data_IF_074102763475
#
_entry.id   IF_074102763475
#
_cell.length_a   1.000
_cell.length_b   1.000
_cell.length_c   1.000
_cell.angle_alpha   90.00
_cell.angle_beta   90.00
_cell.angle_gamma   90.00
#
_symmetry.space_group_name_H-M   'P 1'
#
loop_
_entity.id
_entity.type
_entity.pdbx_description
1 polymer ?
#
# COMPACT_ATOMS: atom_id res chain seq x y z
N UNK A 1 -17.21 15.56 10.57
CA UNK A 1 -17.42 14.61 9.58
C UNK A 1 -16.93 15.20 8.51
N UNK A 2 -15.85 14.48 7.26
CA UNK A 2 -15.10 14.69 6.35
C UNK A 2 -15.86 14.72 4.67
N UNK A 3 -16.35 16.40 4.32
CA UNK A 3 -17.49 16.31 3.01
C UNK A 3 -16.93 17.91 2.60
N UNK A 4 -17.65 17.71 1.40
CA UNK A 4 -17.30 18.62 0.59
C UNK A 4 -17.75 20.23 1.06
N UNK A 5 -18.92 20.16 1.97
CA UNK A 5 -19.68 21.57 2.27
C UNK A 5 -18.54 22.24 3.54
N UNK A 6 -17.87 21.36 4.04
CA UNK A 6 -16.97 22.23 5.03
C UNK A 6 -15.57 22.47 4.35
N UNK A 7 -15.27 22.40 3.06
CA UNK A 7 -14.40 22.68 1.93
C UNK A 7 -13.45 24.16 2.41
N UNK A 8 -14.64 25.12 2.69
CA UNK A 8 -14.33 26.12 2.94
C UNK A 8 -13.19 26.63 4.07
N UNK A 9 -14.17 26.17 5.17
CA UNK A 9 -13.65 26.03 6.52
C UNK A 9 -12.07 25.34 6.69
N UNK A 10 -11.90 24.24 6.10
CA UNK A 10 -10.57 23.06 6.28
C UNK A 10 -9.50 24.22 5.70
N UNK A 11 -10.04 24.93 4.34
CA UNK A 11 -9.21 25.67 3.69
C UNK A 11 -8.63 27.07 4.37
N UNK A 12 -9.57 27.71 5.04
CA UNK A 12 -9.38 28.64 6.21
C UNK A 12 -8.07 28.40 7.60
N UNK A 13 -8.71 27.55 8.22
CA UNK A 13 -8.07 26.58 9.21
C UNK A 13 -6.86 26.41 8.71
N UNK A 14 -6.40 25.69 7.54
CA UNK A 14 -4.99 25.23 6.75
C UNK A 14 -3.97 26.59 6.61
N UNK A 15 -5.04 27.43 6.50
CA UNK A 15 -4.17 29.14 6.17
C UNK A 15 -3.89 29.71 7.89
N UNK A 16 -5.01 29.55 8.71
CA UNK A 16 -4.62 30.61 9.98
C UNK A 16 -3.76 29.29 10.98
N UNK A 17 -3.92 28.20 10.97
CA UNK A 17 -3.36 27.47 11.76
C UNK A 17 -1.63 27.02 11.47
N UNK A 18 -0.74 26.51 12.29
CA UNK A 18 0.37 26.18 12.59
C UNK A 18 0.37 24.70 12.53
N UNK A 19 1.17 24.02 11.55
CA UNK A 19 1.32 22.40 11.31
C UNK A 19 2.54 22.24 11.91
N UNK A 20 2.69 20.90 12.40
CA UNK A 20 4.01 20.26 12.41
C UNK A 20 4.54 19.79 11.29
N UNK A 21 3.68 19.03 10.77
CA UNK A 21 4.01 18.03 9.14
C UNK A 21 3.03 18.76 8.11
N UNK A 22 3.33 19.08 6.95
CA UNK A 22 2.64 19.48 5.68
C UNK A 22 2.97 18.03 4.88
N UNK A 23 1.82 16.84 4.77
CA UNK A 23 2.37 16.02 3.56
C UNK A 23 1.70 16.69 2.08
N UNK A 24 2.43 16.77 1.17
CA UNK A 24 1.72 16.75 -0.10
C UNK A 24 1.76 15.94 -0.92
N UNK A 25 0.15 15.27 -1.22
CA UNK A 25 0.03 14.02 -1.84
C UNK A 25 -0.77 13.31 -1.49
N UNK A 26 -2.10 12.70 -1.66
CA UNK A 26 -2.68 12.03 -0.70
C UNK A 26 -3.11 10.39 -1.97
N UNK A 27 -1.97 10.20 -1.88
CA UNK A 27 -1.74 8.62 -2.66
C UNK A 27 -1.66 7.78 -1.22
N UNK A 28 -1.29 6.20 -0.92
CA UNK A 28 -1.17 5.45 -0.47
C UNK A 28 0.01 5.77 0.65
N UNK A 29 1.39 6.90 0.04
CA UNK A 29 2.31 6.95 0.97
C UNK A 29 2.27 7.92 1.89
N UNK A 30 1.12 9.13 0.67
CA UNK A 30 1.22 10.22 2.07
C UNK A 30 0.02 10.16 2.79
N UNK A 31 -0.56 9.34 2.68
CA UNK A 31 -2.22 8.58 3.77
C UNK A 31 -1.13 8.21 4.85
N UNK A 32 -0.22 7.31 4.79
CA UNK A 32 0.53 6.38 5.55
C UNK A 32 1.33 7.08 6.28
N UNK A 33 1.71 8.38 5.58
CA UNK A 33 2.80 9.37 6.28
C UNK A 33 1.70 10.08 7.32
N UNK A 34 0.54 10.59 6.76
CA UNK A 34 -0.26 11.33 7.47
C UNK A 34 -0.94 10.72 8.87
N UNK A 35 -0.99 9.40 8.50
CA UNK A 35 -1.53 8.06 9.40
C UNK A 35 -0.71 8.22 10.53
N UNK A 36 0.65 8.07 10.29
CA UNK A 36 1.83 7.49 11.29
C UNK A 36 1.70 8.45 12.29
N UNK A 37 2.32 10.05 11.29
CA UNK A 37 2.32 11.51 12.29
C UNK A 37 0.88 11.52 13.22
N UNK A 38 0.19 11.87 12.56
CA UNK A 38 -0.93 12.05 13.00
C UNK A 38 -1.21 10.86 14.42
N UNK A 39 -0.87 9.59 14.43
CA UNK A 39 -0.72 8.51 15.52
C UNK A 39 0.01 8.60 16.68
N UNK A 40 1.44 9.29 16.49
CA UNK A 40 2.33 10.12 17.10
C UNK A 40 2.07 11.80 17.63
N UNK A 41 0.78 12.32 17.16
CA UNK A 41 0.39 13.13 18.00
C UNK A 41 0.79 14.80 17.25
N UNK A 42 1.48 14.56 16.06
CA UNK A 42 1.89 15.36 14.93
C UNK A 42 0.72 16.15 14.51
N UNK A 43 0.50 17.63 14.70
CA UNK A 43 -0.43 18.23 14.04
C UNK A 43 -0.26 18.13 12.32
N UNK A 44 -0.97 17.45 11.65
CA UNK A 44 -0.64 17.05 10.41
C UNK A 44 -1.49 17.57 9.64
N UNK A 45 -1.32 18.29 8.03
CA UNK A 45 -2.05 18.75 7.43
C UNK A 45 -1.85 17.71 5.96
N UNK A 46 -2.54 17.50 5.26
CA UNK A 46 -2.66 16.97 3.92
C UNK A 46 -2.77 17.79 3.02
N UNK A 47 -2.19 17.52 1.46
CA UNK A 47 -2.70 18.42 0.57
C UNK A 47 -2.69 17.42 -0.91
N UNK A 48 -3.57 17.28 -1.22
CA UNK A 48 -4.27 16.58 -2.49
C UNK A 48 -4.69 17.36 -3.87
N UNK A 49 -4.30 17.56 -4.65
CA UNK A 49 -3.77 18.17 -5.74
C UNK A 49 -5.33 17.65 -6.77
N UNK A 50 -5.81 16.37 -6.89
CA UNK A 50 -6.75 15.84 -7.38
C UNK A 50 -7.96 15.01 -6.39
N UNK A 51 -8.31 13.98 -6.35
CA UNK A 51 -9.17 13.17 -5.32
C UNK A 51 -8.51 12.22 -4.90
N UNK A 52 -8.16 11.94 -3.52
CA UNK A 52 -7.62 10.56 -3.20
C UNK A 52 -7.36 9.50 -3.28
N UNK A 53 -6.35 8.88 -3.22
CA UNK A 53 -5.64 7.95 -4.40
C UNK A 53 -5.99 8.06 -5.96
N UNK A 54 -6.38 9.38 -6.42
CA UNK A 54 -6.40 9.42 -7.89
C UNK A 54 -5.02 9.26 -8.75
N UNK A 55 -4.09 8.70 -8.29
CA UNK A 55 -2.73 8.92 -9.11
C UNK A 55 -2.48 7.50 -9.17
N UNK A 56 -0.93 6.85 -9.19
CA UNK A 56 -1.00 5.51 -9.07
C UNK A 56 -1.73 4.48 -8.25
N UNK A 57 -1.67 5.08 -7.30
CA UNK A 57 -2.42 3.85 -5.67
C UNK A 57 -3.44 3.56 -6.28
N UNK A 58 -4.66 4.27 -7.29
CA UNK A 58 -5.45 3.60 -7.72
C UNK A 58 -5.47 2.81 -9.03
N UNK A 59 -4.19 3.05 -9.78
CA UNK A 59 -3.96 2.66 -10.80
C UNK A 59 -3.18 0.88 -10.78
N UNK A 60 -3.15 0.30 -9.50
CA UNK A 60 -2.24 -0.54 -9.42
C UNK A 60 -3.05 -1.84 -9.74
N UNK A 61 -2.23 -3.23 -10.04
CA UNK A 61 -2.87 -4.36 -10.23
C UNK A 61 -3.53 -4.89 -9.21
N UNK A 62 -4.12 -4.02 -8.58
CA UNK A 62 -4.95 -4.20 -6.98
C UNK A 62 -4.31 -5.92 -6.11
N UNK A 63 -2.87 -6.03 -6.29
CA UNK A 63 -2.32 -7.01 -5.69
C UNK A 63 -1.38 -6.83 -4.57
N UNK A 64 -1.40 -7.64 -3.46
CA UNK A 64 0.02 -7.37 -2.24
C UNK A 64 0.55 -8.64 -2.75
N UNK A 65 1.35 -8.30 -3.54
CA UNK A 65 2.31 -9.53 -3.79
C UNK A 65 3.43 -9.92 -3.03
N UNK A 66 3.87 -11.46 -2.59
CA UNK A 66 5.13 -11.52 -1.78
C UNK A 66 6.34 -11.23 -2.55
N UNK A 67 6.06 -11.28 -3.84
CA UNK A 67 7.65 -11.06 -4.45
C UNK A 67 8.16 -12.24 -4.72
N UNK A 68 7.48 -13.46 -5.17
CA UNK A 68 8.60 -14.28 -5.56
C UNK A 68 9.36 -14.42 -5.96
N UNK A 69 9.33 -13.47 -7.26
CA UNK A 69 10.08 -13.29 -8.33
C UNK A 69 11.87 -13.22 -7.75
N UNK A 70 11.64 -12.16 -6.65
CA UNK A 70 13.05 -11.78 -5.76
C UNK A 70 13.49 -13.27 -4.99
N UNK A 71 13.09 -14.42 -5.15
CA UNK A 71 13.78 -15.65 -4.09
C UNK A 71 14.47 -15.82 -5.74
N UNK A 72 13.94 -15.91 -7.08
CA UNK A 72 15.37 -16.88 -7.86
C UNK A 72 16.55 -15.67 -7.87
N UNK A 73 16.69 -14.22 -6.95
CA UNK A 73 17.66 -13.81 -7.69
C UNK A 73 18.45 -13.60 -6.30
N UNK A 74 17.80 -14.89 -4.78
CA UNK A 74 18.34 -15.38 -3.95
C UNK A 74 18.39 -13.82 -2.96
N UNK A 75 17.26 -12.83 -3.23
CA UNK A 75 17.22 -12.21 -2.31
C UNK A 75 15.83 -11.98 -0.84
N UNK A 76 16.05 -13.32 -0.22
CA UNK A 76 15.57 -13.67 0.89
C UNK A 76 15.18 -12.37 1.63
N UNK A 77 16.05 -11.49 1.93
CA UNK A 77 15.69 -10.76 3.12
C UNK A 77 14.14 -9.84 2.35
N UNK A 78 14.36 -9.89 1.43
CA UNK A 78 13.12 -8.62 0.89
C UNK A 78 11.86 -9.27 0.74
N UNK A 79 12.01 -10.65 0.56
CA UNK A 79 10.81 -11.54 -0.07
C UNK A 79 10.27 -12.00 1.85
N UNK A 80 11.18 -12.02 2.91
CA UNK A 80 10.41 -12.28 4.23
C UNK A 80 10.10 -10.81 4.32
N UNK A 81 10.76 -9.57 4.03
CA UNK A 81 10.15 -8.30 4.66
C UNK A 81 8.56 -8.26 4.08
N UNK A 82 8.38 -8.53 2.75
CA UNK A 82 7.22 -8.46 2.16
C UNK A 82 6.46 -9.15 2.84
N UNK A 83 6.90 -10.52 2.71
CA UNK A 83 5.98 -11.36 3.62
C UNK A 83 5.23 -10.78 4.88
N UNK A 84 5.76 -10.25 5.97
CA UNK A 84 5.49 -9.89 7.14
C UNK A 84 4.73 -8.59 6.68
N UNK A 85 5.16 -7.56 5.95
CA UNK A 85 3.89 -6.41 5.59
C UNK A 85 3.04 -6.64 5.07
N UNK A 86 2.45 -7.47 4.24
CA UNK A 86 1.00 -7.99 4.03
C UNK A 86 0.74 -8.56 5.24
N UNK A 87 1.28 -9.59 6.34
CA UNK A 87 0.66 -10.32 7.32
C UNK A 87 -0.25 -8.56 8.03
N UNK A 88 0.60 -7.78 8.28
CA UNK A 88 0.53 -6.33 9.00
C UNK A 88 -1.02 -5.35 8.34
N UNK A 89 -0.84 -5.51 6.69
CA UNK A 89 -1.91 -5.24 6.01
C UNK A 89 -2.92 -5.62 6.17
N UNK A 90 -3.12 -7.41 6.20
CA UNK A 90 -4.11 -7.82 6.25
C UNK A 90 -5.35 -7.74 7.34
N UNK A 91 -3.75 -7.77 8.71
CA UNK A 91 -4.49 -7.72 10.18
C UNK A 91 -5.18 -6.34 10.61
N UNK A 92 -4.87 -5.53 9.83
CA UNK A 92 -5.36 -3.99 9.90
C UNK A 92 -6.16 -3.94 9.13
N UNK A 93 -6.89 -4.36 8.11
CA UNK A 93 -7.71 -3.93 7.23
C UNK A 93 -8.45 -5.13 6.51
N UNK A 94 -8.43 -6.26 7.05
CA UNK A 94 -9.32 -7.23 7.02
C UNK A 94 -10.91 -7.33 5.87
N UNK A 95 -10.79 -6.39 5.91
CA UNK A 95 -12.29 -5.96 4.75
C UNK A 95 -11.98 -5.20 3.55
N UNK A 96 -10.44 -4.71 3.33
CA UNK A 96 -10.08 -4.00 2.28
C UNK A 96 -9.01 -4.82 1.76
N UNK A 97 -8.39 -6.14 1.93
CA UNK A 97 -7.78 -7.24 1.73
C UNK A 97 -8.42 -8.65 1.80
N UNK A 98 -8.29 -9.47 0.65
CA UNK A 98 -8.83 -10.82 0.72
C UNK A 98 -7.72 -11.61 0.31
N UNK A 99 -7.19 -12.75 1.27
CA UNK A 99 -6.61 -13.76 0.45
C UNK A 99 -6.74 -14.68 -0.76
N UNK A 100 -5.91 -14.85 -2.11
CA UNK A 100 -6.57 -15.28 -2.89
C UNK A 100 -5.38 -16.41 -3.36
N UNK A 101 -5.29 -17.29 -4.21
CA UNK A 101 -4.37 -17.94 -4.70
C UNK A 101 -4.09 -18.11 -6.50
N UNK A 102 -2.88 -17.77 -6.09
CA UNK A 102 -2.24 -17.58 -7.75
C UNK A 102 -1.51 -18.97 -7.86
N UNK A 103 -1.80 -19.55 -9.05
CA UNK A 103 -1.34 -20.12 -10.64
C UNK A 103 -0.17 -19.78 -11.05
N UNK A 104 1.07 -20.41 -11.08
CA UNK A 104 1.90 -20.24 -11.70
C UNK A 104 2.35 -21.29 -12.64
N UNK A 105 2.16 -21.60 -14.16
CA UNK A 105 2.02 -22.10 -15.17
C UNK A 105 4.20 -22.19 -15.23
N UNK A 106 4.51 -23.47 -15.48
CA UNK A 106 6.14 -23.88 -15.72
C UNK A 106 5.83 -24.28 -17.27
N UNK A 107 6.95 -23.68 -18.03
CA UNK A 107 7.24 -24.00 -19.40
C UNK A 107 8.44 -24.53 -19.80
N UNK A 108 8.41 -25.40 -20.04
CA UNK A 108 9.88 -26.24 -20.75
C UNK A 108 11.21 -25.55 -21.09
N UNK A 109 10.97 -24.36 -22.10
CA UNK A 109 11.84 -23.12 -22.79
C UNK A 109 12.60 -22.26 -21.26
N UNK A 110 12.07 -22.60 -20.63
CA UNK A 110 12.85 -21.64 -19.30
C UNK A 110 13.89 -22.41 -18.55
N UNK A 111 15.32 -22.19 -18.43
CA UNK A 111 16.43 -22.74 -18.28
C UNK A 111 16.69 -23.29 -16.56
N UNK A 112 15.44 -22.25 -16.26
CA UNK A 112 14.79 -22.20 -14.47
C UNK A 112 13.87 -23.32 -14.15
N UNK A 113 13.27 -24.03 -14.83
CA UNK A 113 12.35 -24.96 -14.36
C UNK A 113 12.33 -26.33 -13.33
N UNK A 114 13.15 -26.12 -12.86
CA UNK A 114 14.38 -26.86 -11.70
C UNK A 114 13.53 -26.91 -9.86
N UNK A 115 11.79 -27.11 -10.19
CA UNK A 115 10.97 -27.42 -9.27
C UNK A 115 10.00 -27.07 -9.11
N UNK A 116 9.34 -28.43 -9.40
CA UNK A 116 7.32 -28.19 -9.51
C UNK A 116 6.83 -27.96 -8.35
N UNK A 117 7.16 -26.73 -7.46
CA UNK A 117 6.35 -25.98 -6.28
C UNK A 117 4.95 -25.42 -6.31
N UNK A 118 4.25 -26.71 -6.32
CA UNK A 118 3.14 -25.58 -6.13
C UNK A 118 3.21 -24.29 -5.09
N UNK A 119 3.66 -23.49 -5.38
CA UNK A 119 3.88 -22.52 -4.74
C UNK A 119 2.42 -21.75 -4.77
N UNK A 120 2.09 -22.45 -4.03
CA UNK A 120 0.27 -21.70 -3.89
C UNK A 120 0.76 -20.57 -2.77
N UNK A 121 1.27 -19.23 -3.89
CA UNK A 121 1.63 -18.16 -3.43
C UNK A 121 0.40 -17.39 -3.13
N UNK A 122 -0.04 -17.71 -1.85
CA UNK A 122 -1.23 -16.70 -1.35
C UNK A 122 -0.54 -15.26 -1.75
N UNK A 123 -1.63 -14.04 -2.55
CA UNK A 123 -1.36 -12.86 -2.68
C UNK A 123 -2.43 -12.59 -2.24
N UNK A 124 -2.88 -11.16 -1.79
CA UNK A 124 -3.91 -10.49 -1.28
C UNK A 124 -4.58 -9.83 -2.40
N UNK A 125 -6.01 -9.26 -2.48
CA UNK A 125 -6.59 -8.42 -3.44
C UNK A 125 -7.26 -7.37 -2.44
N UNK A 126 -7.55 -6.23 -2.83
CA UNK A 126 -7.82 -5.24 -2.64
C UNK A 126 -8.92 -4.87 -3.29
#
# INVERSE_FOLDING_TARGET
MFTNTKRNDIISNLKNNKFDLLVIGGGITGAGIALDASTRGLNTAVLEMKDFAAGTSSRSTKLVHGGLRYLKQLDVKVVAEVGKERAIVYENGPHVTTPEWMLLPFHKAEPSAALPLRLACESMTF
#
